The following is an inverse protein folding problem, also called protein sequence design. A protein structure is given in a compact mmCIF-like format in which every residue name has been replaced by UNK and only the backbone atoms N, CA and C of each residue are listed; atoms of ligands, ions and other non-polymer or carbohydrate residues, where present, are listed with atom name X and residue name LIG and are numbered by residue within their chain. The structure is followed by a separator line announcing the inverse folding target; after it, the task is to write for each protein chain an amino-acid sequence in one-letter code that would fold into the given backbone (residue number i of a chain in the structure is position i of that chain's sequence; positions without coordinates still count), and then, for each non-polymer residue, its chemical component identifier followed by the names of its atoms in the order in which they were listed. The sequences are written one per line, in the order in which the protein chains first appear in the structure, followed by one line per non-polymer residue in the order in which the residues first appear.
data_IF_458118950824
#
_entry.id   IF_458118950824
#
_cell.length_a   1.000
_cell.length_b   1.000
_cell.length_c   1.000
_cell.angle_alpha   90.00
_cell.angle_beta   90.00
_cell.angle_gamma   90.00
#
_symmetry.space_group_name_H-M   'P 1'
#
loop_
_entity.id
_entity.type
_entity.pdbx_description
1 polymer ?
#
# COMPACT_ATOMS: atom_id res chain seq x y z
N UNK A 1 7.38 -8.37 -23.68
CA UNK A 1 6.21 -9.02 -22.37
C UNK A 1 5.50 -8.01 -22.43
N UNK A 2 3.95 -8.25 -22.55
CA UNK A 2 3.11 -7.35 -21.89
C UNK A 2 3.91 -6.63 -20.68
N UNK A 3 3.60 -4.94 -20.56
CA UNK A 3 4.24 -4.33 -19.22
C UNK A 3 2.77 -3.95 -18.40
N UNK A 4 2.78 -3.71 -17.04
CA UNK A 4 1.31 -2.88 -16.16
C UNK A 4 2.53 -2.16 -15.78
N UNK A 5 2.13 -0.88 -14.99
CA UNK A 5 2.60 0.11 -14.44
C UNK A 5 1.70 0.38 -13.54
N UNK A 6 2.25 0.56 -12.13
CA UNK A 6 1.48 1.03 -11.12
C UNK A 6 1.98 1.94 -10.38
N UNK A 7 1.57 2.79 -9.49
CA UNK A 7 1.92 3.69 -8.88
C UNK A 7 0.92 3.78 -7.66
N UNK A 8 1.21 3.44 -6.05
CA UNK A 8 0.92 3.88 -4.94
C UNK A 8 1.28 4.29 -4.68
N UNK A 9 0.35 5.07 -3.44
CA UNK A 9 0.65 6.22 -2.06
C UNK A 9 0.04 5.79 -0.77
N UNK A 10 0.31 5.76 0.24
CA UNK A 10 -0.35 5.52 1.51
C UNK A 10 0.18 6.66 2.46
N UNK A 11 0.15 7.63 2.70
CA UNK A 11 0.05 9.06 3.46
C UNK A 11 0.89 8.19 5.08
N UNK A 12 1.24 8.40 5.81
CA UNK A 12 1.86 8.95 6.52
C UNK A 12 0.83 9.68 7.94
N UNK A 13 0.82 8.85 8.69
CA UNK A 13 -0.22 9.50 10.27
C UNK A 13 0.48 10.51 10.30
N UNK A 14 0.22 11.85 11.28
CA UNK A 14 1.10 12.63 11.76
C UNK A 14 1.22 11.91 12.83
N UNK A 15 2.81 12.93 13.29
CA UNK A 15 3.66 12.15 14.51
C UNK A 15 4.55 11.27 13.97
N UNK A 16 4.68 10.30 12.48
CA UNK A 16 5.20 8.97 12.25
C UNK A 16 6.27 9.88 11.50
N UNK A 17 7.21 9.86 12.27
CA UNK A 17 8.49 10.64 11.30
C UNK A 17 8.96 9.52 10.29
N UNK A 18 9.33 10.42 9.25
CA UNK A 18 9.95 9.18 7.59
C UNK A 18 11.34 8.54 8.33
N UNK A 19 12.09 8.79 8.71
CA UNK A 19 13.12 8.23 9.35
C UNK A 19 12.73 6.71 9.71
N UNK A 20 11.46 6.24 10.80
CA UNK A 20 11.42 5.85 11.41
C UNK A 20 10.66 4.48 10.22
N UNK A 21 9.85 5.19 9.42
CA UNK A 21 9.55 4.42 8.07
C UNK A 21 10.82 3.09 7.11
N UNK A 22 11.64 4.45 6.81
CA UNK A 22 13.16 4.26 5.88
C UNK A 22 13.34 2.92 6.91
N UNK A 23 13.69 2.55 8.20
CA UNK A 23 14.37 1.96 8.90
C UNK A 23 13.90 0.81 8.79
N UNK A 24 12.14 0.79 8.69
CA UNK A 24 11.48 -0.57 8.90
C UNK A 24 11.50 -0.93 7.27
N UNK A 25 11.59 -0.17 6.64
CA UNK A 25 11.72 -0.34 4.98
C UNK A 25 13.13 -1.37 4.74
N UNK A 26 14.26 -0.51 5.48
CA UNK A 26 15.70 -1.00 5.05
C UNK A 26 15.58 -2.56 5.88
N UNK A 27 15.10 -3.12 7.01
CA UNK A 27 14.76 -4.30 6.87
C UNK A 27 14.53 -5.53 5.75
N UNK A 28 14.14 -5.29 5.08
CA UNK A 28 13.31 -6.07 3.81
C UNK A 28 12.03 -6.56 4.55
N UNK A 29 11.91 -7.34 5.25
CA UNK A 29 10.35 -8.09 6.23
C UNK A 29 9.42 -7.68 6.48
N UNK A 30 9.39 -6.23 6.32
CA UNK A 30 8.40 -5.93 6.48
C UNK A 30 7.30 -5.23 5.21
N UNK A 31 7.99 -5.77 3.76
CA UNK A 31 7.44 -5.59 2.55
C UNK A 31 7.30 -6.89 1.86
N UNK A 32 7.34 -7.94 2.69
CA UNK A 32 7.13 -9.40 2.65
C UNK A 32 6.12 -10.21 3.25
N UNK A 33 6.33 -10.00 4.63
CA UNK A 33 5.73 -10.55 5.70
C UNK A 33 3.61 -10.13 5.88
N UNK A 34 3.32 -8.80 4.82
CA UNK A 34 1.95 -8.79 4.75
C UNK A 34 1.55 -9.20 3.62
N UNK A 35 1.71 -9.57 2.69
CA UNK A 35 1.53 -10.10 1.47
C UNK A 35 0.40 -11.54 1.71
N UNK A 36 -1.11 -10.93 1.75
CA UNK A 36 -2.00 -12.07 1.80
C UNK A 36 -1.88 -13.34 1.32
N UNK A 37 -0.95 -14.08 0.21
CA UNK A 37 -0.74 -14.69 -0.38
C UNK A 37 0.57 -15.37 0.17
N UNK A 38 1.26 -14.82 1.41
CA UNK A 38 2.41 -15.28 1.65
C UNK A 38 2.36 -17.05 2.47
N UNK A 39 3.07 -17.57 2.23
CA UNK A 39 3.12 -19.34 3.17
C UNK A 39 4.58 -19.11 3.98
N UNK A 40 4.92 -18.91 3.50
CA UNK A 40 6.61 -19.11 4.33
C UNK A 40 7.48 -17.81 3.59
N UNK A 41 8.67 -17.67 4.22
CA UNK A 41 9.84 -16.88 3.47
C UNK A 41 10.80 -17.34 4.08
N UNK A 42 12.37 -17.47 3.53
CA UNK A 42 13.90 -17.56 4.02
C UNK A 42 14.53 -16.61 3.45
N UNK A 43 15.82 -16.27 3.95
CA UNK A 43 16.64 -15.60 3.27
C UNK A 43 17.61 -16.31 2.32
N UNK A 44 18.28 -16.09 1.69
CA UNK A 44 19.01 -16.88 0.82
C UNK A 44 20.81 -16.00 0.43
N UNK A 45 21.21 -16.52 0.48
CA UNK A 45 22.88 -15.80 -0.61
C UNK A 45 22.20 -14.84 -1.69
N UNK A 46 23.12 -13.84 -1.57
CA UNK A 46 22.76 -13.12 -2.32
C UNK A 46 23.45 -13.68 -3.74
N UNK A 47 23.29 -13.85 -5.06
CA UNK A 47 23.86 -14.32 -6.21
C UNK A 47 23.84 -13.02 -6.65
N UNK A 48 24.82 -12.32 -7.29
CA UNK A 48 25.58 -11.27 -7.99
C UNK A 48 24.79 -11.80 -9.77
N UNK A 49 25.16 -12.58 -10.30
CA UNK A 49 24.97 -12.62 -11.37
C UNK A 49 23.48 -12.85 -11.99
N UNK A 50 22.79 -12.69 -10.66
CA UNK A 50 20.79 -12.70 -11.31
C UNK A 50 20.50 -10.95 -11.42
N UNK A 51 21.43 -10.13 -11.06
CA UNK A 51 21.58 -8.90 -10.87
C UNK A 51 22.74 -8.03 -11.81
N UNK A 52 23.23 -8.14 -12.48
CA UNK A 52 24.47 -7.58 -12.49
C UNK A 52 24.23 -7.03 -14.26
N UNK A 53 23.72 -7.67 -14.20
CA UNK A 53 22.85 -7.06 -15.95
C UNK A 53 21.55 -6.14 -15.40
N UNK A 54 21.37 -6.30 -14.46
CA UNK A 54 20.05 -5.55 -14.10
C UNK A 54 19.85 -4.48 -14.07
N UNK A 55 19.55 -3.44 -14.73
CA UNK A 55 19.64 -1.97 -14.41
C UNK A 55 18.88 -1.03 -13.28
N UNK A 56 17.91 -1.96 -13.17
CA UNK A 56 17.01 -1.42 -12.24
C UNK A 56 18.04 -1.72 -10.46
N UNK A 57 19.01 -2.51 -10.61
CA UNK A 57 19.93 -2.21 -9.16
C UNK A 57 21.05 -1.29 -9.63
N UNK A 58 21.20 -0.78 -8.84
CA UNK A 58 22.10 0.70 -9.14
C UNK A 58 23.48 0.26 -7.79
N UNK A 59 24.65 1.54 -8.43
CA UNK A 59 25.03 1.98 -7.63
C UNK A 59 25.11 2.89 -6.75
N UNK A 60 23.83 3.21 -6.29
CA UNK A 60 23.48 4.01 -4.69
C UNK A 60 23.28 3.17 -3.97
N UNK A 61 22.97 1.84 -3.98
CA UNK A 61 22.26 1.16 -3.36
C UNK A 61 23.48 0.74 -2.38
N UNK A 62 23.09 0.45 -1.09
CA UNK A 62 23.83 0.85 0.07
C UNK A 62 23.81 -1.30 0.87
N UNK A 63 22.91 -1.93 0.43
CA UNK A 63 22.68 -2.94 1.03
C UNK A 63 21.86 -3.86 -0.01
N UNK A 64 22.19 -5.33 -0.53
CA UNK A 64 21.21 -6.20 -0.72
C UNK A 64 21.24 -7.05 0.12
N UNK A 65 19.92 -7.89 -0.31
CA UNK A 65 19.29 -9.11 0.33
C UNK A 65 18.65 -9.72 -0.83
N UNK A 66 18.64 -10.88 -0.71
CA UNK A 66 17.91 -12.14 -1.30
C UNK A 66 17.32 -13.10 -0.38
N UNK A 67 15.90 -13.28 -0.93
CA UNK A 67 14.87 -14.07 -0.32
C UNK A 67 14.46 -15.16 -1.18
N UNK A 68 13.96 -16.00 -0.98
CA UNK A 68 12.96 -17.26 -1.17
C UNK A 68 11.74 -17.26 -0.81
N UNK A 69 10.36 -16.43 -1.17
CA UNK A 69 8.85 -15.93 -1.15
C UNK A 69 8.50 -17.38 -0.81
N UNK A 70 7.52 -18.28 -0.62
CA UNK A 70 6.50 -19.11 -0.72
C UNK A 70 5.02 -18.43 -0.84
N UNK A 71 4.84 -18.29 -2.32
CA UNK A 71 3.27 -18.09 -2.06
C UNK A 71 2.14 -18.98 -2.49
N UNK A 72 0.98 -18.67 -2.20
CA UNK A 72 0.11 -19.26 -2.31
C UNK A 72 -0.58 -18.68 -3.27
N UNK A 73 -1.07 -19.42 -4.84
CA UNK A 73 -1.49 -18.73 -5.87
C UNK A 73 -2.61 -19.56 -5.93
N UNK A 74 -3.70 -18.92 -6.60
CA UNK A 74 -4.94 -19.46 -6.55
C UNK A 74 -4.86 -19.88 -8.08
N UNK A 75 -5.40 -20.90 -8.61
CA UNK A 75 -4.63 -21.05 -10.28
C UNK A 75 -6.31 -21.22 -10.93
N UNK A 76 -7.22 -21.56 -9.67
CA UNK A 76 -8.31 -21.90 -10.56
C UNK A 76 -9.63 -21.61 -9.41
N UNK A 77 -10.21 -20.63 -9.10
CA UNK A 77 -11.12 -20.42 -8.09
C UNK A 77 -12.02 -21.26 -7.47
N UNK A 78 -12.24 -21.72 -5.91
CA UNK A 78 -12.95 -23.00 -5.46
C UNK A 78 -12.31 -24.14 -5.96
N UNK A 79 -11.06 -24.22 -7.00
CA UNK A 79 -10.87 -25.74 -7.35
C UNK A 79 -9.49 -26.14 -6.79
N UNK A 80 -8.21 -25.08 -7.24
CA UNK A 80 -7.25 -25.39 -7.08
C UNK A 80 -6.11 -24.31 -6.83
N UNK A 81 -5.21 -24.39 -5.38
CA UNK A 81 -4.61 -23.73 -5.26
C UNK A 81 -3.08 -24.01 -5.36
N UNK A 82 -1.88 -23.39 -5.73
CA UNK A 82 -0.76 -24.25 -5.89
C UNK A 82 0.25 -23.06 -5.22
N UNK A 83 1.20 -23.37 -4.14
CA UNK A 83 2.32 -22.70 -3.95
C UNK A 83 3.33 -22.70 -5.12
N UNK A 84 4.34 -21.48 -5.20
CA UNK A 84 5.07 -21.41 -5.34
C UNK A 84 6.26 -20.18 -5.32
N UNK A 85 7.25 -20.72 -5.26
CA UNK A 85 8.82 -20.57 -5.45
C UNK A 85 8.91 -19.05 -5.76
N UNK A 86 8.96 -17.90 -5.27
CA UNK A 86 9.17 -16.37 -5.92
C UNK A 86 10.71 -16.14 -5.32
N UNK A 87 11.86 -16.43 -6.11
CA UNK A 87 13.31 -15.64 -5.79
C UNK A 87 12.80 -14.00 -5.73
N UNK A 88 12.83 -13.07 -4.78
CA UNK A 88 13.11 -12.02 -4.91
C UNK A 88 14.20 -11.44 -4.39
N UNK A 89 15.09 -10.13 -5.46
CA UNK A 89 16.79 -9.99 -4.77
C UNK A 89 15.81 -8.39 -4.51
N UNK A 90 16.12 -7.82 -3.20
CA UNK A 90 16.13 -6.60 -2.86
C UNK A 90 17.28 -5.79 -2.59
N UNK A 91 17.27 -4.27 -2.64
CA UNK A 91 18.36 -3.76 -2.30
C UNK A 91 17.82 -2.31 -1.64
N UNK A 92 18.24 -2.02 -0.72
CA UNK A 92 18.21 -0.59 0.11
C UNK A 92 18.94 0.62 -0.60
N UNK A 93 18.21 1.87 -0.49
CA UNK A 93 19.19 2.81 -0.72
C UNK A 93 18.68 3.99 0.07
N UNK A 94 19.03 5.41 -0.12
CA UNK A 94 19.12 6.19 1.11
C UNK A 94 17.89 6.50 1.14
N UNK A 95 16.42 6.68 0.01
CA UNK A 95 15.12 7.23 0.52
C UNK A 95 14.32 5.95 0.65
N UNK A 96 14.62 4.73 0.42
CA UNK A 96 13.66 3.41 -0.04
C UNK A 96 14.38 1.75 -0.33
N UNK A 97 13.41 1.05 -1.02
CA UNK A 97 14.11 0.16 -1.66
C UNK A 97 13.70 -0.81 -2.53
N UNK A 98 14.57 -1.59 -3.37
CA UNK A 98 13.69 -1.95 -4.92
C UNK A 98 14.05 -3.31 -4.91
N UNK A 99 12.84 -4.07 -5.44
CA UNK A 99 12.43 -5.45 -5.20
C UNK A 99 12.89 -5.96 -6.40
N UNK A 100 13.04 -6.85 -6.97
CA UNK A 100 12.83 -7.65 -7.94
C UNK A 100 12.67 -8.91 -7.80
N UNK A 101 11.46 -9.40 -8.59
CA UNK A 101 10.84 -10.63 -8.33
C UNK A 101 10.39 -11.44 -9.31
N UNK A 102 10.67 -12.81 -9.53
CA UNK A 102 10.90 -13.72 -10.43
C UNK A 102 10.01 -14.80 -10.13
N UNK A 103 8.42 -14.54 -10.28
CA UNK A 103 6.93 -14.96 -10.24
C UNK A 103 6.71 -16.70 -11.60
N UNK A 104 5.87 -17.48 -11.31
CA UNK A 104 5.68 -18.18 -11.79
C UNK A 104 5.30 -18.01 -13.20
N UNK A 105 5.24 -18.46 -14.16
CA UNK A 105 4.62 -17.93 -15.39
C UNK A 105 5.06 -17.18 -16.14
N UNK A 106 6.29 -16.88 -15.89
CA UNK A 106 7.44 -16.10 -16.55
C UNK A 106 6.92 -14.18 -16.21
N UNK A 107 6.41 -14.28 -14.94
CA UNK A 107 6.06 -13.22 -14.51
C UNK A 107 7.59 -12.46 -13.84
N UNK A 108 7.44 -11.23 -13.94
CA UNK A 108 8.49 -10.16 -13.43
C UNK A 108 8.16 -9.01 -12.75
N UNK A 109 8.41 -8.80 -11.55
CA UNK A 109 8.39 -7.85 -11.00
C UNK A 109 9.31 -6.93 -10.55
N UNK A 110 8.99 -5.57 -10.80
CA UNK A 110 10.32 -4.79 -10.85
C UNK A 110 9.24 -3.07 -9.74
N UNK A 111 9.66 -3.30 -7.97
CA UNK A 111 9.22 -2.33 -6.92
C UNK A 111 10.17 -1.26 -6.72
N UNK A 112 9.62 -0.02 -6.53
CA UNK A 112 10.65 0.68 -5.84
C UNK A 112 9.63 1.22 -4.90
N UNK A 113 9.63 1.37 -3.45
CA UNK A 113 9.40 1.90 -1.99
C UNK A 113 10.73 3.09 -1.72
N UNK A 114 9.50 4.33 -1.41
CA UNK A 114 9.96 4.85 -1.30
C UNK A 114 9.23 6.47 -0.04
N UNK A 115 9.92 6.44 0.79
CA UNK A 115 9.56 7.96 1.78
C UNK A 115 9.69 9.32 1.31
N UNK A 116 8.45 9.64 0.74
CA UNK A 116 8.84 11.07 0.09
C UNK A 116 7.88 12.26 0.52
N UNK A 117 8.07 13.21 0.58
CA UNK A 117 7.09 14.36 0.80
C UNK A 117 5.46 14.16 0.77
N UNK A 118 4.76 14.54 0.63
CA UNK A 118 2.95 14.56 0.61
C UNK A 118 3.07 15.53 -0.52
N UNK A 119 2.44 14.57 -1.99
CA UNK A 119 2.03 15.58 -3.20
C UNK A 119 3.52 15.22 -3.97
N UNK A 120 4.51 14.30 -3.56
CA UNK A 120 5.45 14.31 -4.52
C UNK A 120 4.96 13.94 -5.84
N UNK A 121 4.10 12.48 -5.37
CA UNK A 121 3.59 11.72 -6.90
C UNK A 121 1.98 12.20 -7.50
N UNK A 122 2.37 12.37 -8.85
CA UNK A 122 1.38 13.15 -9.39
C UNK A 122 -0.45 12.20 -9.49
N UNK A 123 -1.05 13.18 -9.56
CA UNK A 123 -2.79 12.59 -9.83
C UNK A 123 -2.98 11.70 -10.23
N UNK A 124 -2.22 10.48 -10.94
CA UNK A 124 -2.49 9.41 -11.53
C UNK A 124 -2.15 7.90 -10.54
N UNK A 125 -2.13 8.55 -9.23
CA UNK A 125 -1.72 7.28 -8.32
C UNK A 125 -2.80 6.43 -7.54
N UNK A 126 -2.73 5.42 -7.95
CA UNK A 126 -3.88 4.86 -6.75
C UNK A 126 -3.75 5.20 -5.19
N UNK A 127 -4.56 5.75 -4.50
CA UNK A 127 -3.80 5.90 -3.07
C UNK A 127 -4.85 4.93 -2.78
N UNK A 128 -4.05 4.33 -1.21
CA UNK A 128 -4.51 3.47 -0.55
C UNK A 128 -6.08 4.05 0.16
N UNK A 129 -6.12 5.31 -0.16
CA UNK A 129 -7.49 5.63 0.73
C UNK A 129 -8.92 5.20 -0.24
N UNK A 130 -8.16 5.60 -1.52
CA UNK A 130 -9.37 4.99 -3.18
C UNK A 130 -9.53 4.15 -2.73
N UNK A 131 -8.64 3.09 -3.13
CA UNK A 131 -9.00 1.17 -3.30
C UNK A 131 -9.86 1.37 -2.11
N UNK A 132 -9.72 1.66 -0.57
CA UNK A 132 -10.69 1.51 0.03
C UNK A 132 -12.05 1.78 0.17
N UNK A 133 -12.34 2.92 -0.85
CA UNK A 133 -13.70 3.22 -0.96
C UNK A 133 -14.04 2.28 -2.22
N UNK A 134 -13.03 1.86 -3.40
CA UNK A 134 -13.70 1.02 -3.86
C UNK A 134 -14.32 -0.95 -3.76
N UNK A 135 -13.50 -0.63 -2.69
CA UNK A 135 -13.78 -2.42 -2.16
C UNK A 135 -15.26 -2.11 -1.41
N UNK A 136 -15.34 -1.09 -0.71
CA UNK A 136 -16.56 -0.94 0.05
C UNK A 136 -17.86 -0.74 -0.98
N UNK A 137 -18.06 0.05 -1.75
CA UNK A 137 -18.83 -0.13 -3.03
C UNK A 137 -19.20 -1.36 -4.01
N UNK A 138 -18.57 -2.56 -3.39
CA UNK A 138 -18.39 -3.65 -4.21
C UNK A 138 -19.53 -4.80 -3.54
N UNK A 139 -19.62 -4.39 -2.11
CA UNK A 139 -20.20 -5.54 -1.52
C UNK A 139 -22.04 -5.37 -1.65
N UNK A 140 -22.70 -4.34 -2.71
CA UNK A 140 -23.86 -4.70 -2.70
C UNK A 140 -24.45 -4.82 -4.01
N UNK A 141 -24.02 -6.22 -4.64
CA UNK A 141 -24.70 -6.80 -5.63
C UNK A 141 -24.14 -7.95 -6.07
N UNK A 142 -25.02 -9.15 -4.87
CA UNK A 142 -24.54 -10.57 -5.39
C UNK A 142 -25.77 -11.30 -4.25
N UNK A 143 -26.96 -11.84 -4.18
CA UNK A 143 -27.69 -11.41 -2.96
C UNK A 143 -27.47 -13.41 -2.48
N UNK A 144 -28.42 -13.41 -1.59
CA UNK A 144 -29.83 -14.47 -1.54
C UNK A 144 -31.07 -13.79 -0.28
N UNK A 145 -31.85 -14.34 -0.62
CA UNK A 145 -32.89 -14.53 -0.01
C UNK A 145 -33.24 -15.16 1.49
N UNK A 146 -33.89 -14.43 2.72
CA UNK A 146 -34.57 -14.72 3.60
C UNK A 146 -33.62 -13.95 5.04
N UNK A 147 -34.61 -13.19 5.22
CA UNK A 147 -34.94 -13.05 7.00
C UNK A 147 -35.67 -11.36 6.57
N UNK A 148 -36.25 -11.29 5.71
CA UNK A 148 -37.27 -9.58 5.75
C UNK A 148 -38.55 -9.94 5.95
N UNK A 149 -38.34 -10.20 7.56
CA UNK A 149 -40.02 -9.74 8.59
C UNK A 149 -40.07 -9.55 9.90
N UNK A 150 -38.99 -9.61 10.69
CA UNK A 150 -38.11 -9.06 12.14
C UNK A 150 -37.87 -7.64 12.37
N UNK A 151 -37.42 -6.85 11.18
CA UNK A 151 -36.40 -5.91 11.78
C UNK A 151 -37.48 -4.85 11.78
N UNK A 152 -38.47 -5.18 10.93
CA UNK A 152 -39.64 -3.76 10.98
C UNK A 152 -40.44 -3.57 11.49
N UNK A 153 -40.84 -4.21 12.74
CA UNK A 153 -41.44 -3.86 13.74
C UNK A 153 -40.73 -2.86 14.87
N UNK A 154 -38.94 -3.10 14.92
CA UNK A 154 -38.42 -2.41 16.12
C UNK A 154 -38.49 -1.19 16.04
N UNK A 155 -38.60 -0.40 14.45
CA UNK A 155 -38.40 0.80 14.16
C UNK A 155 -38.98 2.05 14.16
N UNK A 156 -40.51 1.50 14.83
CA UNK A 156 -41.55 2.48 14.12
C UNK A 156 -41.85 2.92 15.86
N UNK A 157 -41.27 2.49 16.71
CA UNK A 157 -42.01 2.97 18.32
C UNK A 157 -40.56 4.46 18.81
N UNK A 158 -39.71 4.70 18.20
CA UNK A 158 -38.63 6.09 18.73
C UNK A 158 -38.71 7.22 17.78
N UNK A 159 -39.64 7.47 17.25
CA UNK A 159 -39.55 8.85 16.62
C UNK A 159 -40.86 9.84 17.36
N UNK A 160 -40.71 10.50 18.38
CA UNK A 160 -41.74 11.90 18.35
C UNK A 160 -40.44 12.60 19.59
N UNK A 161 -40.16 13.25 19.23
CA UNK A 161 -40.36 15.03 20.11
C UNK A 161 -39.59 15.93 19.74
N UNK A 162 -39.91 17.04 19.40
CA UNK A 162 -39.86 18.35 19.09
C UNK A 162 -38.65 19.54 18.65
N UNK A 163 -38.20 20.34 18.07
CA UNK A 163 -37.64 21.43 17.39
C UNK A 163 -37.99 22.36 18.46
N UNK A 164 -37.46 24.00 17.43
CA UNK A 164 -35.93 24.31 18.52
C UNK A 164 -36.47 25.59 19.34
N UNK A 165 -35.35 26.82 19.50
CA UNK A 165 -35.25 27.92 18.49
C UNK A 165 -33.86 28.62 18.35
N UNK A 166 -33.84 29.49 18.02
CA UNK A 166 -32.91 30.71 16.92
C UNK A 166 -32.02 31.50 17.55
N UNK A 167 -30.61 31.95 16.91
CA UNK A 167 -29.81 33.20 16.44
C UNK A 167 -29.63 33.85 17.48
N UNK A 168 -27.84 34.31 16.85
CA UNK A 168 -27.78 35.01 15.65
C UNK A 168 -26.40 35.24 15.24
N UNK A 169 -25.97 36.02 14.66
CA UNK A 169 -24.80 36.17 13.61
C UNK A 169 -23.49 37.23 14.47
N UNK A 170 -22.11 36.89 13.65
CA UNK A 170 -21.32 37.89 13.46
C UNK A 170 -20.40 37.89 12.42
N UNK A 171 -20.05 38.90 11.61
CA UNK A 171 -19.29 38.88 10.26
C UNK A 171 -18.13 39.12 11.09
N UNK A 172 -16.89 38.93 10.20
CA UNK A 172 -15.71 40.19 9.69
C UNK A 172 -14.77 39.86 8.39
N UNK A 173 -14.81 40.57 7.88
CA UNK A 173 -13.98 41.17 6.82
C UNK A 173 -12.36 41.62 6.86
N UNK A 174 -10.77 41.15 6.51
CA UNK A 174 -10.36 41.96 6.15
C UNK A 174 -9.25 41.48 5.45
N UNK A 175 -8.86 41.86 4.50
CA UNK A 175 -7.38 41.57 3.83
C UNK A 175 -6.20 42.03 3.94
N UNK A 176 -5.00 41.40 3.74
CA UNK A 176 -3.57 42.13 3.63
C UNK A 176 -2.92 41.10 3.03
N UNK A 177 -2.26 41.16 2.27
CA UNK A 177 -1.16 40.76 1.46
C UNK A 177 0.52 41.09 2.19
N UNK A 178 1.63 40.12 1.89
CA UNK A 178 3.13 40.57 2.85
C UNK A 178 3.66 39.22 2.51
N UNK A 179 4.53 39.33 1.26
CA UNK A 179 5.70 38.44 0.60
C UNK A 179 6.26 37.96 1.50
N UNK A 180 6.80 37.27 1.53
CA UNK A 180 8.21 36.67 2.01
C UNK A 180 8.45 34.86 1.23
N UNK A 181 9.62 34.77 0.83
CA UNK A 181 10.03 33.63 0.32
C UNK A 181 10.60 32.67 1.67
N UNK A 182 10.28 32.03 1.69
CA UNK A 182 10.57 30.56 2.56
C UNK A 182 10.23 29.57 1.89
N UNK A 183 11.18 28.31 1.87
CA UNK A 183 11.03 26.93 1.60
C UNK A 183 9.84 26.54 2.11
N UNK A 184 8.87 26.27 1.91
CA UNK A 184 7.66 25.46 2.48
C UNK A 184 7.43 24.32 2.16
N UNK A 185 7.98 23.65 3.29
CA UNK A 185 8.21 22.25 3.85
C UNK A 185 7.97 21.75 5.09
N UNK A 186 7.97 22.82 6.01
CA UNK A 186 7.29 22.38 7.48
C UNK A 186 6.26 22.25 7.71
N UNK A 187 5.64 21.95 6.82
CA UNK A 187 3.57 21.40 7.35
C UNK A 187 3.24 20.04 6.18
N UNK A 188 4.02 20.10 5.04
CA UNK A 188 3.58 18.47 4.04
C UNK A 188 3.88 17.47 5.10
N UNK A 189 2.69 16.31 5.16
CA UNK A 189 3.13 15.48 5.38
C UNK A 189 4.07 14.61 5.08
N UNK A 190 4.76 13.06 5.06
CA UNK A 190 5.25 12.65 4.14
C UNK A 190 4.14 11.15 3.97
N UNK A 191 4.35 10.44 2.82
CA UNK A 191 3.55 9.43 2.18
C UNK A 191 4.98 8.27 1.69
N UNK A 192 4.05 7.03 2.35
CA UNK A 192 5.02 5.86 1.50
C UNK A 192 4.52 5.43 0.04
N UNK A 193 5.52 5.09 -0.86
CA UNK A 193 5.13 5.54 -2.30
C UNK A 193 5.77 4.24 -2.91
N UNK A 194 4.85 3.42 -3.71
CA UNK A 194 5.30 2.98 -4.77
C UNK A 194 4.98 2.55 -5.98
N UNK A 195 6.55 2.86 -5.87
CA UNK A 195 5.87 2.57 -8.24
C UNK A 195 6.97 1.08 -8.53
N UNK A 196 5.68 0.56 -9.45
CA UNK A 196 5.79 -0.82 -9.97
C UNK A 196 5.71 -1.05 -11.09
N UNK A 197 6.51 -2.04 -11.98
CA UNK A 197 6.23 -2.49 -13.25
C UNK A 197 6.23 -4.34 -13.59
N UNK A 198 5.50 -4.49 -13.69
CA UNK A 198 4.95 -6.03 -13.52
C UNK A 198 4.82 -6.39 -15.44
N UNK A 199 5.89 -7.39 -15.53
CA UNK A 199 6.15 -8.12 -16.89
C UNK A 199 5.08 -9.22 -16.98
N UNK A 200 4.41 -9.78 -18.01
CA UNK A 200 3.62 -11.12 -17.86
C UNK A 200 2.83 -11.49 -18.84
N UNK A 201 2.54 -12.69 -19.07
CA UNK A 201 1.87 -12.62 -20.62
C UNK A 201 0.47 -12.45 -20.44
N UNK A 202 -0.04 -11.84 -21.87
CA UNK A 202 -1.24 -11.53 -22.01
C UNK A 202 -2.24 -12.33 -21.66
N UNK A 203 -2.47 -13.33 -21.29
CA UNK A 203 -3.20 -14.61 -20.74
C UNK A 203 -3.16 -14.05 -19.00
N UNK A 204 -2.58 -14.26 -18.76
CA UNK A 204 -2.37 -13.96 -17.09
C UNK A 204 -2.01 -12.39 -16.68
N UNK A 205 -1.98 -11.15 -17.41
CA UNK A 205 -2.38 -10.10 -17.44
C UNK A 205 -3.74 -9.60 -16.46
N UNK A 206 -4.82 -9.77 -16.74
CA UNK A 206 -5.86 -9.22 -16.06
C UNK A 206 -6.07 -10.19 -14.85
N UNK A 207 -5.52 -10.96 -14.60
CA UNK A 207 -5.39 -11.74 -13.04
C UNK A 207 -4.45 -11.39 -12.25
N UNK A 208 -3.15 -11.13 -12.72
CA UNK A 208 -2.34 -10.18 -12.27
C UNK A 208 -2.16 -9.15 -11.61
N UNK A 209 -2.57 -8.14 -13.16
CA UNK A 209 -2.78 -6.65 -12.42
C UNK A 209 -3.90 -6.88 -10.80
N UNK A 210 -4.94 -7.47 -10.98
CA UNK A 210 -5.83 -7.27 -9.96
C UNK A 210 -5.52 -7.27 -8.18
N UNK A 211 -4.74 -8.85 -8.74
CA UNK A 211 -3.94 -9.29 -7.79
C UNK A 211 -2.74 -9.16 -6.95
N UNK A 212 -1.74 -8.06 -7.97
CA UNK A 212 -1.31 -7.37 -7.48
C UNK A 212 -1.39 -6.08 -7.03
N UNK A 213 -2.57 -5.31 -7.74
CA UNK A 213 -2.98 -4.47 -6.81
C UNK A 213 -3.55 -4.55 -5.36
N UNK A 214 -4.10 -5.08 -5.42
CA UNK A 214 -5.03 -5.69 -4.18
C UNK A 214 -3.74 -5.88 -2.87
N UNK A 215 -2.99 -6.61 -3.00
CA UNK A 215 -1.94 -7.03 -2.00
C UNK A 215 -0.67 -6.05 -1.59
N UNK A 216 -0.11 -5.32 -2.88
CA UNK A 216 0.13 -4.12 -2.67
C UNK A 216 0.29 -2.98 -1.65
N UNK A 217 -0.94 -2.77 -2.00
CA UNK A 217 -2.00 -1.59 -0.92
C UNK A 217 -2.39 -1.95 0.30
N UNK A 218 -2.39 -3.26 0.17
CA UNK A 218 -2.63 -3.99 1.57
C UNK A 218 -0.82 -3.97 2.03
N UNK A 219 -0.01 -4.19 1.86
CA UNK A 219 1.68 -4.41 2.31
C UNK A 219 1.90 -2.79 2.85
N UNK A 220 1.86 -1.78 2.05
CA UNK A 220 1.50 -0.48 2.22
C UNK A 220 0.77 -0.29 3.42
N UNK A 221 -0.43 -0.32 3.55
CA UNK A 221 -0.79 -0.11 4.28
C UNK A 221 -0.44 -1.14 6.07
N UNK A 222 0.06 -1.59 5.63
CA UNK A 222 0.03 -2.85 7.14
C UNK A 222 1.47 -2.59 7.36
N UNK A 223 2.97 -2.46 6.54
CA UNK A 223 4.23 -1.26 7.34
C UNK A 223 3.65 -0.02 8.31
N UNK A 224 2.98 0.59 7.73
CA UNK A 224 2.67 1.89 8.16
C UNK A 224 2.13 1.86 9.80
N UNK A 225 1.03 1.04 9.75
CA UNK A 225 0.24 0.67 10.81
C UNK A 225 1.39 -0.15 11.91
N UNK A 226 2.11 -0.90 11.54
CA UNK A 226 2.97 -1.98 12.66
C UNK A 226 3.86 -0.98 13.05
N UNK A 227 5.02 -0.24 12.20
CA UNK A 227 5.19 1.08 12.50
C UNK A 227 4.95 2.18 13.61
N UNK A 228 3.69 2.31 13.54
CA UNK A 228 2.93 3.15 14.42
C UNK A 228 2.32 2.71 15.76
N UNK A 229 2.38 0.99 15.84
CA UNK A 229 2.31 0.42 16.80
C UNK A 229 3.21 0.31 17.73
N UNK A 230 4.45 0.07 16.73
CA UNK A 230 5.89 0.05 17.45
C UNK A 230 5.74 1.44 18.57
N UNK A 231 5.59 2.57 17.79
CA UNK A 231 5.83 3.86 18.38
C UNK A 231 5.24 3.91 19.38
N UNK A 232 4.01 3.75 19.38
CA UNK A 232 2.71 3.68 20.57
C UNK A 232 3.43 3.06 21.83
N UNK A 233 4.50 2.08 21.87
CA UNK A 233 4.48 1.26 22.59
C UNK A 233 5.92 1.22 23.11
N UNK A 234 6.78 2.06 22.30
CA UNK A 234 8.47 2.75 22.79
C UNK A 234 8.00 3.96 23.46
N UNK A 235 6.87 5.08 23.20
CA UNK A 235 6.09 6.41 24.31
C UNK A 235 5.76 5.16 25.28
N UNK A 236 5.47 4.50 25.75
CA UNK A 236 4.64 3.96 27.04
C UNK A 236 5.54 3.29 28.02
N UNK A 237 6.96 3.43 27.93
CA UNK A 237 7.90 2.54 28.44
C UNK A 237 8.99 4.06 28.71
#
# INVERSE_FOLDING_TARGET
MPTLDFAFACPLPPGCPPGRVLHALHRFEPLITPNPYLVSYRRRPVDLAEIVDDPFFREDGQALAAFEIVDRIVFLPGVATKQVVIPCVMQRFADGVRCRSLAAGGVRVWSTWRVVPAGTVAAGVTTAAAAAAAAAGKQEGGGRRRSSRESHERQQQQQQTLTPPATPQRSNDSTASGGGGGSGDSGRGYELVEEARVECSTLVKPFVGRSFQAAHLLILRTVVQEIMRETKMAVRT
#
